data_IF_782545065766
#
_entry.id   IF_782545065766
#
_cell.length_a   1.000
_cell.length_b   1.000
_cell.length_c   1.000
_cell.angle_alpha   90.00
_cell.angle_beta   90.00
_cell.angle_gamma   90.00
#
_symmetry.space_group_name_H-M   'P 1'
#
loop_
_entity.id
_entity.type
_entity.pdbx_description
1 polymer ?
#
# COMPACT_ATOMS: atom_id res chain seq x y z
N UNK A 1 4.44 -10.05 5.92
CA UNK A 1 3.71 -9.98 4.42
C UNK A 1 3.17 -8.39 3.82
N UNK A 2 2.44 -8.33 4.62
CA UNK A 2 1.08 -6.89 4.21
C UNK A 2 2.67 -5.18 4.49
N UNK A 3 3.45 -5.21 4.42
CA UNK A 3 4.55 -4.65 4.35
C UNK A 3 5.89 -4.92 3.56
N UNK A 4 5.86 -6.26 2.85
CA UNK A 4 6.72 -6.63 1.99
C UNK A 4 6.52 -5.81 0.65
N UNK A 5 8.27 -4.84 0.54
CA UNK A 5 8.20 -4.56 -0.76
C UNK A 5 8.67 -5.26 -2.06
N UNK A 6 8.43 -4.96 -2.57
CA UNK A 6 8.62 -5.45 -4.26
C UNK A 6 9.88 -4.55 -4.81
N UNK A 7 10.81 -5.12 -5.81
CA UNK A 7 11.91 -4.14 -6.12
C UNK A 7 11.24 -2.71 -6.44
N UNK A 8 10.49 -2.06 -6.13
CA UNK A 8 10.24 -0.79 -6.69
C UNK A 8 9.46 -0.08 -5.10
N UNK A 9 10.02 -0.98 -3.97
CA UNK A 9 9.70 -0.44 -2.75
C UNK A 9 8.07 -0.37 -2.54
N UNK A 10 7.65 -0.96 -2.85
CA UNK A 10 5.80 -0.70 -3.47
C UNK A 10 5.61 -1.99 -2.30
N UNK A 11 4.55 -1.95 -1.51
CA UNK A 11 3.94 -2.59 -0.64
C UNK A 11 2.71 -2.93 -1.34
N UNK A 12 1.90 -4.43 -0.69
CA UNK A 12 0.59 -4.71 -1.19
C UNK A 12 -0.72 -3.05 -1.12
N UNK A 13 -0.47 -2.43 -0.05
CA UNK A 13 -1.11 -1.41 -0.05
C UNK A 13 -1.22 -0.31 -1.03
N UNK A 14 0.01 -0.21 -1.50
CA UNK A 14 0.34 0.28 -2.74
C UNK A 14 -0.85 -0.02 -4.55
N UNK A 15 -0.65 -1.27 -4.38
CA UNK A 15 -1.40 -1.96 -5.55
C UNK A 15 -3.01 -1.69 -5.54
N UNK A 16 -3.90 -2.10 -4.15
CA UNK A 16 -4.81 -2.02 -3.56
C UNK A 16 -5.21 -0.66 -3.98
N UNK A 17 -4.44 0.37 -3.39
CA UNK A 17 -5.32 1.67 -3.26
C UNK A 17 -5.18 2.46 -4.37
N UNK A 18 -3.83 1.64 -6.01
CA UNK A 18 -3.85 2.10 -7.48
C UNK A 18 -4.90 1.86 -7.96
N UNK A 19 -5.76 0.41 -7.39
CA UNK A 19 -6.56 -0.57 -8.49
C UNK A 19 -8.02 0.16 -7.76
N UNK A 20 -8.06 1.24 -6.52
CA UNK A 20 -9.67 1.58 -6.09
C UNK A 20 -9.90 0.59 -5.08
N UNK A 21 -9.24 -0.52 -5.18
CA UNK A 21 -10.18 -1.44 -4.97
C UNK A 21 -10.51 -1.41 -2.60
N UNK A 22 -11.60 -0.57 -2.70
CA UNK A 22 -11.81 -0.24 -1.05
C UNK A 22 -11.85 -1.82 -0.09
N UNK A 23 -12.45 -2.82 -0.74
CA UNK A 23 -12.60 -3.61 -0.03
C UNK A 23 -10.77 -4.48 0.46
N UNK A 24 -10.00 -4.62 -0.74
CA UNK A 24 -9.09 -5.00 -0.18
C UNK A 24 -8.37 -3.93 0.59
N UNK A 25 -8.41 -2.71 0.46
CA UNK A 25 -7.73 -1.67 1.35
C UNK A 25 -7.94 -1.51 2.80
N UNK A 26 -9.34 -1.91 2.74
CA UNK A 26 -9.80 -2.47 4.24
C UNK A 26 -9.60 -3.20 4.88
N UNK A 27 -9.86 -4.97 4.08
CA UNK A 27 -8.72 -6.01 4.63
C UNK A 27 -7.55 -5.80 5.32
N UNK A 28 -6.65 -4.69 4.33
CA UNK A 28 -4.96 -4.63 4.90
C UNK A 28 -5.09 -3.76 5.91
N UNK A 29 -5.83 -2.34 5.86
CA UNK A 29 -5.48 -1.61 6.96
C UNK A 29 -6.39 -1.62 8.18
N UNK A 30 -7.27 -2.87 8.37
CA UNK A 30 -7.39 -3.65 9.47
C UNK A 30 -6.98 -4.35 10.20
N UNK A 31 -5.19 -4.81 10.00
CA UNK A 31 -4.54 -5.29 10.41
C UNK A 31 -3.72 -4.02 11.08
N UNK A 32 -3.44 -4.38 12.13
CA UNK A 32 -2.68 -3.56 13.56
C UNK A 32 -1.07 -3.43 12.91
N UNK A 33 -0.57 -4.31 11.81
CA UNK A 33 0.86 -4.40 11.40
C UNK A 33 0.62 -3.64 10.48
N UNK A 34 0.10 -3.22 9.43
CA UNK A 34 -0.11 -2.71 8.24
C UNK A 34 0.72 -0.96 8.21
N UNK A 35 1.74 -0.79 7.37
CA UNK A 35 2.07 0.12 7.26
C UNK A 35 1.52 0.95 6.46
N UNK A 36 0.74 1.54 6.72
CA UNK A 36 -0.30 2.56 5.49
C UNK A 36 0.72 3.79 5.23
N UNK A 37 1.50 4.11 5.41
CA UNK A 37 2.86 5.07 5.54
C UNK A 37 4.43 4.56 4.54
N UNK A 38 4.54 3.90 3.97
CA UNK A 38 5.90 2.72 3.75
C UNK A 38 5.81 3.61 2.23
N UNK A 39 7.06 4.32 1.97
CA UNK A 39 7.68 4.65 0.76
C UNK A 39 7.74 4.00 -0.01
N UNK A 40 6.99 4.06 -1.88
CA UNK A 40 8.07 3.43 -2.35
C UNK A 40 9.40 3.95 -3.12
N UNK A 41 10.26 3.56 -4.03
CA UNK A 41 11.70 4.19 -4.76
C UNK A 41 11.52 5.79 -4.82
N UNK A 42 10.49 6.14 -5.56
CA UNK A 42 9.81 7.35 -5.85
C UNK A 42 9.57 8.30 -4.35
N UNK A 43 9.66 7.96 -3.67
CA UNK A 43 8.94 8.61 -2.24
C UNK A 43 7.73 8.55 -1.97
N UNK A 44 6.66 8.11 -2.78
CA UNK A 44 5.09 8.18 -3.06
C UNK A 44 4.95 7.00 -1.15
N UNK A 45 3.76 7.64 -1.07
CA UNK A 45 3.45 6.48 0.20
C UNK A 45 2.61 5.97 -1.05
N UNK A 46 1.14 4.52 -0.40
CA UNK A 46 0.41 4.03 -1.23
C UNK A 46 -0.95 5.07 -1.76
N UNK A 47 -1.17 6.30 -0.84
CA UNK A 47 -2.22 7.19 -0.78
C UNK A 47 -1.66 8.17 -2.28
N UNK A 48 -0.84 8.47 -2.83
CA UNK A 48 0.16 8.81 -3.41
C UNK A 48 -0.73 8.57 -5.00
N UNK A 49 -0.82 7.26 -5.17
CA UNK A 49 -1.05 6.55 -5.76
C UNK A 49 -2.56 6.21 -6.10
N UNK A 50 -3.31 6.87 -5.42
CA UNK A 50 -4.78 6.93 -5.49
C UNK A 50 -4.82 7.74 -7.20
N UNK A 51 -5.40 7.46 -7.69
CA UNK A 51 -6.05 8.47 -8.92
C UNK A 51 -7.37 9.54 -8.67
#
# INVERSE_FOLDING_TARGET
LLNWQDYEGRTPLHFAVADGNVTVVDVLTSYESCNITSYDNLFRTPLHWAA
#
